data_IF_637753156694
#
_entry.id   IF_637753156694
#
_cell.length_a   1.000
_cell.length_b   1.000
_cell.length_c   1.000
_cell.angle_alpha   90.00
_cell.angle_beta   90.00
_cell.angle_gamma   90.00
#
_symmetry.space_group_name_H-M   'P 1'
#
loop_
_entity.id
_entity.type
_entity.pdbx_description
1 polymer ?
#
# COMPACT_ATOMS: atom_id res chain seq x y z
N UNK A 1 3.96 1.70 -7.91
CA UNK A 1 4.64 0.95 -6.28
C UNK A 1 3.44 0.27 -5.72
N UNK A 2 2.06 0.53 -6.27
CA UNK A 2 0.71 -0.28 -5.81
C UNK A 2 1.17 -1.77 -6.56
N UNK A 3 1.16 -1.74 -7.61
CA UNK A 3 1.76 -3.25 -8.02
C UNK A 3 3.11 -3.92 -7.50
N UNK A 4 3.86 -3.34 -7.00
CA UNK A 4 5.14 -3.93 -6.55
C UNK A 4 4.59 -4.54 -5.13
N UNK A 5 3.82 -3.51 -4.32
CA UNK A 5 2.82 -4.49 -2.96
C UNK A 5 1.94 -5.45 -3.39
N UNK A 6 1.45 -5.40 -4.49
CA UNK A 6 -0.02 -6.88 -4.72
C UNK A 6 1.12 -7.51 -5.25
N UNK A 7 2.47 -7.82 -5.56
CA UNK A 7 3.13 -8.67 -6.18
C UNK A 7 3.62 -9.30 -4.92
N UNK A 8 4.16 -8.47 -4.24
CA UNK A 8 4.95 -9.07 -2.98
C UNK A 8 3.75 -9.58 -1.85
N UNK A 9 2.76 -9.17 -1.73
CA UNK A 9 1.40 -10.07 -1.49
C UNK A 9 1.23 -11.16 -2.27
N UNK A 10 1.67 -11.38 -3.10
CA UNK A 10 0.83 -12.48 -3.81
C UNK A 10 2.19 -13.50 -3.88
N UNK A 11 3.47 -13.10 -4.05
CA UNK A 11 4.59 -14.10 -3.47
C UNK A 11 5.09 -14.49 -2.35
N UNK A 12 3.67 -14.21 -0.76
CA UNK A 12 3.58 -14.48 0.24
C UNK A 12 5.02 -13.81 1.19
N UNK A 13 5.78 -13.18 0.67
CA UNK A 13 6.89 -12.27 1.03
C UNK A 13 6.65 -11.38 2.22
N UNK A 14 6.06 -11.20 3.36
CA UNK A 14 5.91 -10.64 4.34
C UNK A 14 6.64 -9.20 4.39
N UNK A 15 8.03 -9.63 4.80
CA UNK A 15 9.00 -8.69 4.44
C UNK A 15 9.30 -7.96 3.65
N UNK A 16 9.22 -8.33 2.31
CA UNK A 16 9.07 -7.51 1.13
C UNK A 16 7.89 -7.05 0.84
N UNK A 17 7.09 -7.29 1.33
CA UNK A 17 5.57 -6.50 1.37
C UNK A 17 5.46 -5.40 2.29
N UNK A 18 6.28 -5.72 3.53
CA UNK A 18 6.25 -4.44 4.79
C UNK A 18 7.18 -3.36 4.26
N UNK A 19 7.86 -3.60 3.18
CA UNK A 19 9.03 -2.56 3.06
C UNK A 19 8.37 -1.78 1.74
N UNK A 20 7.44 -2.53 0.67
CA UNK A 20 6.93 -2.02 -0.34
C UNK A 20 5.81 -0.92 -0.33
N UNK A 21 4.96 -1.49 1.24
CA UNK A 21 4.42 -0.66 1.79
C UNK A 21 4.17 0.52 2.42
N UNK A 22 5.26 0.41 3.11
CA UNK A 22 6.47 1.86 3.55
C UNK A 22 6.86 2.68 2.46
N UNK A 23 7.11 2.57 1.09
CA UNK A 23 7.64 3.00 0.20
C UNK A 23 6.18 3.27 -0.83
N UNK A 24 5.71 2.76 -0.63
CA UNK A 24 4.02 3.29 -1.12
C UNK A 24 3.05 4.23 -0.52
N UNK A 25 3.72 4.21 0.96
CA UNK A 25 2.54 5.11 1.67
C UNK A 25 2.54 6.90 1.20
N UNK A 26 3.89 6.87 1.30
CA UNK A 26 4.84 8.36 0.97
C UNK A 26 4.17 8.86 -0.68
N UNK A 27 4.31 8.00 -1.05
CA UNK A 27 3.49 8.31 -2.81
C UNK A 27 2.37 8.38 -2.80
N UNK A 28 1.43 7.77 -2.33
CA UNK A 28 -0.04 7.58 -2.27
C UNK A 28 -0.50 8.59 -2.00
N UNK A 29 0.10 9.80 -0.89
CA UNK A 29 -0.42 10.46 -0.21
C UNK A 29 0.26 11.80 -0.78
N UNK A 30 1.19 11.78 -1.37
CA UNK A 30 1.39 12.69 -2.22
C UNK A 30 0.71 12.51 -3.67
N UNK A 31 0.07 12.04 -3.88
CA UNK A 31 -1.29 11.99 -5.49
C UNK A 31 -2.78 12.56 -4.19
N UNK A 32 -3.05 12.20 -3.36
CA UNK A 32 -3.73 13.55 -2.49
C UNK A 32 -3.21 15.00 -2.60
N UNK A 33 -2.20 15.02 -2.02
CA UNK A 33 -1.80 16.45 -2.63
C UNK A 33 -1.96 17.54 -3.83
N UNK A 34 -1.65 16.80 -4.71
CA UNK A 34 -1.85 16.76 -5.89
C UNK A 34 -3.10 16.39 -6.25
N UNK A 35 -3.94 16.03 -5.71
CA UNK A 35 -5.45 16.80 -5.82
C UNK A 35 -6.05 15.03 -6.69
N UNK A 36 -5.17 14.25 -7.02
CA UNK A 36 -5.37 12.76 -8.11
C UNK A 36 -6.30 12.14 -7.15
N UNK A 37 -5.88 12.20 -6.11
CA UNK A 37 -7.10 11.12 -5.25
C UNK A 37 -7.50 11.90 -3.59
N UNK A 38 -8.68 11.86 -3.41
CA UNK A 38 -9.17 12.18 -2.49
C UNK A 38 -8.89 11.11 -0.88
N UNK A 39 -8.44 12.16 0.58
CA UNK A 39 -7.69 11.61 1.32
C UNK A 39 -8.37 9.91 1.70
N UNK A 40 -9.49 10.45 2.11
CA UNK A 40 -10.49 8.66 2.30
C UNK A 40 -10.32 7.94 1.15
N UNK A 41 -9.65 8.03 -0.05
CA UNK A 41 -9.47 7.35 -0.73
C UNK A 41 -8.25 6.39 -0.55
N UNK A 42 -7.65 7.32 -0.46
CA UNK A 42 -5.93 6.81 -0.51
C UNK A 42 -6.06 6.20 1.33
N UNK A 43 -6.81 6.62 2.06
CA UNK A 43 -6.77 6.00 3.63
C UNK A 43 -7.44 4.55 3.22
N UNK A 44 -8.84 4.74 2.61
CA UNK A 44 -9.14 3.46 1.95
C UNK A 44 -7.50 2.26 1.81
N UNK A 45 -7.46 2.74 0.79
CA UNK A 45 -5.79 1.84 0.40
C UNK A 45 -5.31 0.96 0.93
N UNK A 46 -4.76 2.31 1.53
CA UNK A 46 -3.75 1.95 2.92
C UNK A 46 -4.23 1.07 3.80
N UNK A 47 -5.08 1.17 4.22
CA UNK A 47 -5.80 0.72 5.65
C UNK A 47 -6.24 -1.41 4.70
N UNK A 48 -6.86 -1.34 3.61
CA UNK A 48 -6.68 -2.65 2.92
C UNK A 48 -5.56 -3.42 2.32
N UNK A 49 -4.66 -2.94 2.09
CA UNK A 49 -3.38 -3.11 1.86
C UNK A 49 -2.49 -3.99 3.24
N UNK A 50 -2.36 -2.64 3.87
CA UNK A 50 -2.25 -3.60 5.49
C UNK A 50 -3.04 -4.56 6.01
N UNK A 51 -4.12 -4.70 6.16
CA UNK A 51 -4.64 -5.84 6.38
C UNK A 51 -4.01 -6.97 5.55
N UNK A 52 -3.85 -7.17 4.46
CA UNK A 52 -3.93 -7.97 3.53
C UNK A 52 -2.01 -8.31 3.64
N UNK A 53 -1.14 -7.70 3.97
CA UNK A 53 0.36 -7.86 4.67
C UNK A 53 0.21 -8.36 6.17
N UNK A 54 -0.82 -8.51 6.69
CA UNK A 54 -1.15 -8.54 8.08
C UNK A 54 -1.56 -10.00 8.00
N UNK A 55 -2.44 -10.35 6.90
CA UNK A 55 -3.12 -11.47 6.75
C UNK A 55 -1.83 -12.63 6.15
N UNK A 56 -1.00 -12.28 5.70
CA UNK A 56 -0.16 -13.03 4.76
C UNK A 56 0.92 -13.51 6.52
N UNK A 57 0.84 -13.91 7.41
CA UNK A 57 1.12 -14.35 8.39
C UNK A 57 2.31 -14.93 8.19
#
# INVERSE_FOLDING_TARGET
FLRKVEEAIASGDKEAATAALRAAQPELMRGVTKGVYHKNTASRKISRLSARVKALA
#
